data_IF_657941493553
#
_entry.id   IF_657941493553
#
_cell.length_a   1.000
_cell.length_b   1.000
_cell.length_c   1.000
_cell.angle_alpha   90.00
_cell.angle_beta   90.00
_cell.angle_gamma   90.00
#
_symmetry.space_group_name_H-M   'P 1'
#
loop_
_entity.id
_entity.type
_entity.pdbx_description
1 polymer ?
#
# COMPACT_ATOMS: atom_id res chain seq x y z
N UNK A 1 -30.51 16.58 -41.56
CA UNK A 1 -30.26 16.22 -40.72
C UNK A 1 -29.37 14.78 -40.02
N UNK A 2 -28.00 15.23 -40.20
CA UNK A 2 -27.52 14.00 -40.17
C UNK A 2 -27.34 13.63 -38.73
N UNK A 3 -28.30 12.32 -38.04
CA UNK A 3 -27.76 12.40 -36.53
C UNK A 3 -26.21 12.28 -36.11
N UNK A 4 -26.06 13.20 -35.54
CA UNK A 4 -24.70 12.67 -34.56
C UNK A 4 -24.59 11.40 -34.13
N UNK A 5 -23.75 10.31 -34.19
CA UNK A 5 -23.46 8.88 -33.59
C UNK A 5 -23.19 9.06 -31.85
N UNK A 6 -23.74 8.80 -31.07
CA UNK A 6 -23.14 9.27 -29.65
C UNK A 6 -21.82 8.51 -29.74
N UNK A 7 -21.41 9.66 -28.33
CA UNK A 7 -20.04 9.14 -28.47
C UNK A 7 -19.38 7.85 -27.77
N UNK A 8 -18.71 7.35 -28.09
CA UNK A 8 -18.28 5.66 -27.87
C UNK A 8 -17.85 6.01 -26.23
N UNK A 9 -18.31 5.13 -25.64
CA UNK A 9 -17.95 5.45 -23.83
C UNK A 9 -16.14 5.35 -24.21
N UNK A 10 -15.50 6.43 -23.52
CA UNK A 10 -14.05 6.36 -23.09
C UNK A 10 -13.63 4.93 -22.11
N UNK A 11 -13.03 4.10 -22.47
CA UNK A 11 -12.21 2.96 -21.87
C UNK A 11 -12.05 3.61 -20.42
N UNK A 12 -12.83 2.53 -19.71
CA UNK A 12 -13.05 3.03 -18.19
C UNK A 12 -11.50 2.44 -17.79
N UNK A 13 -10.86 3.26 -16.61
CA UNK A 13 -9.35 2.46 -16.41
C UNK A 13 -9.69 1.78 -14.86
N UNK A 14 -9.01 0.98 -14.58
CA UNK A 14 -9.16 0.22 -13.14
C UNK A 14 -7.42 0.74 -12.96
N UNK A 15 -7.09 1.44 -11.77
CA UNK A 15 -6.10 1.32 -11.65
C UNK A 15 -5.59 0.60 -10.06
N UNK A 16 -4.27 -0.36 -10.21
CA UNK A 16 -4.05 -0.82 -9.21
C UNK A 16 -2.69 -0.46 -8.44
N UNK A 17 -2.96 -0.13 -7.30
CA UNK A 17 -1.75 0.27 -6.35
C UNK A 17 -1.59 -0.74 -5.31
N UNK A 18 -0.59 -1.32 -5.50
CA UNK A 18 0.30 -2.39 -4.70
C UNK A 18 1.04 -2.16 -3.54
N UNK A 19 1.01 -2.55 -1.83
CA UNK A 19 2.02 -2.48 -1.31
C UNK A 19 2.92 -3.18 -0.94
N UNK A 20 3.97 -2.81 -2.21
CA UNK A 20 5.28 -3.98 -1.99
C UNK A 20 5.77 -4.19 -0.94
N UNK A 21 6.33 -3.40 0.10
CA UNK A 21 6.73 -3.82 1.08
C UNK A 21 5.62 -4.93 1.89
N UNK A 22 4.34 -4.86 2.01
CA UNK A 22 3.63 -5.77 2.67
C UNK A 22 3.72 -6.68 1.86
N UNK A 23 3.73 -6.70 0.94
CA UNK A 23 3.86 -7.93 -0.14
C UNK A 23 4.62 -8.59 -0.32
N UNK A 24 6.10 -7.93 -0.18
CA UNK A 24 6.98 -8.78 0.07
C UNK A 24 7.36 -9.39 1.58
N UNK A 25 6.97 -9.16 2.69
CA UNK A 25 6.63 -9.61 3.68
C UNK A 25 6.03 -10.70 3.56
N UNK A 26 4.72 -10.52 3.43
CA UNK A 26 3.60 -11.66 3.42
C UNK A 26 4.25 -13.12 2.59
N UNK A 27 4.79 -13.00 1.27
CA UNK A 27 5.49 -14.08 0.63
C UNK A 27 6.39 -14.22 1.36
N UNK A 28 7.20 -13.14 1.77
CA UNK A 28 8.41 -13.97 2.42
C UNK A 28 7.84 -15.00 4.15
N UNK A 29 6.78 -14.72 4.72
CA UNK A 29 6.55 -15.09 5.62
C UNK A 29 5.30 -16.41 5.51
N UNK A 30 5.29 -16.18 4.61
CA UNK A 30 4.38 -17.29 3.39
C UNK A 30 4.86 -18.31 3.03
N UNK A 31 6.10 -18.41 3.00
CA UNK A 31 6.81 -19.85 2.44
C UNK A 31 7.36 -20.08 3.20
N UNK A 32 7.93 -19.49 4.90
CA UNK A 32 8.52 -20.08 5.59
C UNK A 32 7.64 -20.63 6.61
N UNK A 33 5.97 -20.37 6.35
CA UNK A 33 5.18 -21.65 6.89
C UNK A 33 4.89 -22.73 6.22
N UNK A 34 4.70 -22.23 5.12
CA UNK A 34 4.61 -23.74 3.77
C UNK A 34 5.63 -25.10 3.52
N UNK A 35 6.85 -24.52 4.24
CA UNK A 35 8.11 -25.22 4.44
C UNK A 35 7.90 -25.86 5.86
N UNK A 36 6.63 -25.65 6.90
CA UNK A 36 7.11 -26.52 8.24
C UNK A 36 8.05 -25.77 9.06
N UNK A 37 8.90 -24.82 8.43
CA UNK A 37 10.14 -24.19 9.64
C UNK A 37 9.46 -23.20 10.22
N UNK A 38 8.17 -23.08 10.94
CA UNK A 38 7.88 -22.26 12.16
C UNK A 38 8.56 -22.46 13.33
N UNK A 39 9.33 -23.33 13.93
CA UNK A 39 10.19 -23.01 14.96
C UNK A 39 11.75 -23.81 14.65
N UNK A 40 12.82 -22.72 13.99
CA UNK A 40 13.90 -22.90 14.09
C UNK A 40 14.34 -23.90 13.53
N UNK A 41 15.09 -23.57 12.46
CA UNK A 41 16.49 -23.94 11.67
C UNK A 41 16.57 -23.76 10.21
N UNK A 42 17.90 -22.66 10.12
CA UNK A 42 18.37 -21.63 9.03
C UNK A 42 18.38 -22.17 7.53
N UNK A 43 17.65 -23.48 7.17
CA UNK A 43 18.03 -24.45 5.95
C UNK A 43 17.08 -23.94 4.80
N UNK A 44 15.86 -24.17 5.05
CA UNK A 44 14.87 -23.73 3.98
C UNK A 44 14.83 -21.88 3.25
N UNK A 45 15.32 -21.03 3.65
CA UNK A 45 15.53 -19.63 3.41
C UNK A 45 16.97 -20.08 2.52
N UNK A 46 17.40 -20.55 2.43
CA UNK A 46 18.85 -21.05 1.90
C UNK A 46 18.63 -21.37 0.06
N UNK A 47 18.12 -22.12 -0.12
CA UNK A 47 17.79 -22.31 -0.99
C UNK A 47 16.82 -21.60 -2.28
N UNK A 48 16.01 -20.22 -2.28
CA UNK A 48 15.65 -19.30 -2.82
C UNK A 48 15.60 -18.03 -2.03
N UNK A 49 16.91 -17.53 -2.30
CA UNK A 49 17.48 -16.12 -1.91
C UNK A 49 16.25 -15.07 -2.22
N UNK A 50 15.70 -14.94 -3.20
CA UNK A 50 14.72 -14.41 -3.65
C UNK A 50 13.48 -14.88 -3.73
N UNK A 51 12.87 -15.89 -3.13
CA UNK A 51 11.62 -16.59 -3.24
C UNK A 51 10.47 -15.06 -2.87
N UNK A 52 10.66 -14.34 -1.92
CA UNK A 52 9.34 -13.23 -1.85
C UNK A 52 9.74 -12.47 -2.92
N UNK A 53 10.53 -12.08 -3.55
CA UNK A 53 10.91 -11.45 -4.79
C UNK A 53 9.89 -12.32 -5.80
N UNK A 54 10.40 -13.60 -6.35
CA UNK A 54 9.56 -14.09 -6.85
C UNK A 54 7.84 -14.00 -6.96
N UNK A 55 7.98 -14.12 -5.50
CA UNK A 55 6.16 -14.35 -5.07
C UNK A 55 5.44 -12.90 -5.70
N UNK A 56 6.16 -11.91 -4.98
CA UNK A 56 5.67 -10.57 -5.63
C UNK A 56 5.43 -10.36 -7.08
N UNK A 57 6.53 -10.60 -7.78
CA UNK A 57 6.44 -10.66 -9.25
C UNK A 57 5.47 -11.11 -9.52
N UNK A 58 5.53 -12.53 -9.09
CA UNK A 58 4.31 -13.56 -9.64
C UNK A 58 2.67 -13.01 -9.67
N UNK A 59 2.72 -12.47 -8.21
CA UNK A 59 1.24 -11.66 -8.00
C UNK A 59 0.91 -10.37 -9.08
N UNK A 60 1.78 -9.93 -9.01
CA UNK A 60 1.88 -8.86 -10.57
C UNK A 60 1.59 -8.99 -11.87
N UNK A 61 2.24 -10.11 -11.93
CA UNK A 61 2.28 -10.94 -13.53
C UNK A 61 0.75 -11.77 -13.47
N UNK A 62 0.51 -12.08 -12.39
CA UNK A 62 -0.80 -12.73 -12.23
C UNK A 62 -2.16 -11.59 -13.04
N UNK A 63 -1.67 -10.50 -11.99
CA UNK A 63 -2.98 -9.13 -12.02
C UNK A 63 -2.96 -8.85 -13.70
N UNK A 64 -2.04 -8.98 -14.71
CA UNK A 64 -1.43 -8.69 -15.67
C UNK A 64 -1.59 -9.53 -16.52
N UNK A 65 -2.16 -10.33 -16.37
CA UNK A 65 -2.72 -11.69 -17.01
C UNK A 65 -4.27 -11.40 -16.56
N UNK A 66 -4.73 -11.36 -15.91
CA UNK A 66 -6.20 -10.98 -15.45
C UNK A 66 -6.57 -9.76 -16.02
N UNK A 67 -6.06 -8.69 -16.57
CA UNK A 67 -5.97 -7.58 -17.30
C UNK A 67 -5.74 -6.59 -17.16
N UNK A 68 -5.26 -6.33 -15.77
CA UNK A 68 -4.71 -5.32 -15.54
C UNK A 68 -3.92 -4.66 -16.32
N UNK A 69 -4.05 -3.37 -16.39
CA UNK A 69 -3.28 -2.34 -17.21
C UNK A 69 -2.35 -1.24 -16.84
N UNK A 70 -3.33 -0.64 -15.56
CA UNK A 70 -2.34 0.27 -14.84
C UNK A 70 -1.90 -0.02 -13.47
N UNK A 71 -0.94 -0.27 -12.94
CA UNK A 71 -0.43 -0.84 -11.58
C UNK A 71 0.69 -0.11 -11.42
N UNK A 72 0.67 0.23 -10.33
CA UNK A 72 1.70 1.14 -9.42
C UNK A 72 2.58 0.39 -7.99
N UNK A 73 3.06 0.42 -7.93
CA UNK A 73 3.83 -0.59 -6.32
C UNK A 73 4.10 0.36 -5.87
N UNK A 74 4.32 0.60 -4.47
CA UNK A 74 5.25 1.44 -3.63
C UNK A 74 5.85 0.59 -2.83
N UNK A 75 7.13 0.95 -2.17
CA UNK A 75 8.04 0.22 -1.27
C UNK A 75 8.65 1.57 -0.40
N UNK A 76 8.81 1.19 0.67
CA UNK A 76 9.62 1.35 1.64
C UNK A 76 11.18 0.77 1.47
N UNK A 77 11.96 1.57 0.76
CA UNK A 77 13.55 1.76 0.41
C UNK A 77 14.31 1.79 1.52
N UNK A 78 13.67 2.61 2.54
CA UNK A 78 14.37 2.33 3.86
C UNK A 78 13.27 2.48 4.52
N UNK A 79 13.56 1.83 6.15
CA UNK A 79 11.82 2.17 6.73
C UNK A 79 11.84 3.50 7.55
N UNK A 80 12.78 4.03 7.83
CA UNK A 80 12.85 5.24 8.43
C UNK A 80 12.39 6.42 7.68
N UNK A 81 11.46 7.37 7.81
CA UNK A 81 11.12 8.14 7.34
C UNK A 81 10.98 9.74 7.85
N UNK A 82 10.24 10.74 7.82
CA UNK A 82 10.29 12.28 8.29
C UNK A 82 9.50 11.73 9.59
N UNK A 83 8.57 10.77 10.07
CA UNK A 83 8.30 10.35 10.70
C UNK A 83 8.97 9.95 12.25
N UNK A 84 10.32 9.79 11.86
CA UNK A 84 11.07 9.62 12.91
C UNK A 84 11.65 10.30 13.78
N UNK A 85 11.84 11.51 13.15
CA UNK A 85 12.03 12.97 13.89
C UNK A 85 11.23 13.81 14.10
N UNK A 86 9.75 13.20 14.41
CA UNK A 86 8.70 13.72 14.89
C UNK A 86 8.53 12.92 16.14
N UNK A 87 8.96 11.23 16.02
CA UNK A 87 8.62 10.61 16.99
C UNK A 87 9.51 9.43 17.36
N UNK A 88 10.30 9.59 18.52
CA UNK A 88 11.34 8.88 18.44
C UNK A 88 11.28 7.18 18.88
N UNK A 89 9.68 7.32 18.92
CA UNK A 89 9.25 5.98 18.84
C UNK A 89 8.71 5.42 17.90
N UNK A 90 8.61 6.00 16.90
CA UNK A 90 7.89 5.44 15.55
C UNK A 90 9.21 4.25 15.31
N UNK A 91 8.58 3.46 13.92
CA UNK A 91 8.58 2.13 13.67
C UNK A 91 10.54 2.50 13.01
N UNK A 92 11.06 1.39 13.12
CA UNK A 92 12.63 1.53 12.40
C UNK A 92 12.64 0.39 11.71
N UNK A 93 13.86 -0.10 11.41
CA UNK A 93 14.06 -0.74 10.39
C UNK A 93 14.88 -2.44 11.28
N UNK A 94 14.46 -2.15 12.85
CA UNK A 94 15.08 -3.26 13.88
C UNK A 94 14.42 -4.00 13.69
N UNK A 95 15.31 -5.46 13.33
CA UNK A 95 14.68 -6.52 14.23
C UNK A 95 13.88 -6.91 12.69
N UNK A 96 14.37 -6.55 12.03
CA UNK A 96 13.96 -6.98 10.32
C UNK A 96 14.70 -8.41 10.13
N UNK A 97 14.19 -9.12 9.71
CA UNK A 97 15.22 -10.38 9.49
C UNK A 97 16.16 -10.86 8.42
N UNK A 98 17.31 -10.68 7.85
CA UNK A 98 18.64 -9.98 7.61
C UNK A 98 18.15 -10.49 5.95
N UNK A 99 17.36 -11.95 5.77
CA UNK A 99 17.21 -12.42 4.38
C UNK A 99 15.96 -11.70 3.64
N UNK A 100 15.27 -11.27 4.68
CA UNK A 100 14.10 -10.21 3.99
C UNK A 100 14.72 -9.19 3.62
N UNK A 101 15.55 -8.37 4.69
CA UNK A 101 15.90 -6.73 4.08
C UNK A 101 16.95 -7.22 2.99
N UNK A 102 17.48 -8.28 2.42
CA UNK A 102 18.33 -8.72 1.30
C UNK A 102 17.26 -8.61 -0.16
N UNK A 103 16.26 -8.49 0.29
CA UNK A 103 15.09 -8.88 -0.97
C UNK A 103 14.95 -7.81 -0.99
N UNK A 104 15.09 -6.23 0.13
CA UNK A 104 13.98 -5.02 -0.77
C UNK A 104 14.66 -4.45 -1.85
N UNK A 105 15.43 -4.11 -1.95
CA UNK A 105 16.41 -3.72 -3.78
C UNK A 105 15.95 -4.51 -4.44
N UNK A 106 16.56 -5.64 -4.32
CA UNK A 106 16.04 -6.55 -5.64
C UNK A 106 14.76 -6.66 -6.03
N UNK A 107 13.76 -6.29 -5.32
CA UNK A 107 11.92 -6.30 -5.57
C UNK A 107 12.68 -4.95 -7.11
N UNK A 108 12.79 -3.86 -5.76
CA UNK A 108 12.61 -2.66 -6.43
C UNK A 108 13.26 -2.81 -7.89
N UNK A 109 14.60 -3.57 -8.18
CA UNK A 109 14.64 -3.38 -9.27
C UNK A 109 14.17 -4.64 -10.53
N UNK A 110 13.29 -5.70 -9.88
CA UNK A 110 12.82 -6.71 -10.41
C UNK A 110 11.60 -6.28 -11.06
N UNK A 111 10.59 -5.36 -10.28
CA UNK A 111 9.58 -4.41 -10.40
C UNK A 111 9.99 -3.82 -11.76
N UNK A 112 11.18 -3.16 -11.67
CA UNK A 112 11.83 -1.68 -12.80
C UNK A 112 11.63 -2.23 -13.76
N UNK A 113 12.26 -3.84 -13.43
CA UNK A 113 12.61 -4.45 -15.15
C UNK A 113 11.46 -5.12 -15.65
N UNK A 114 10.57 -5.56 -14.69
CA UNK A 114 8.82 -5.95 -15.15
C UNK A 114 8.01 -4.47 -15.94
N UNK A 115 8.62 -3.19 -16.25
CA UNK A 115 7.99 -2.62 -16.25
C UNK A 115 7.17 -1.74 -15.63
N UNK A 116 6.95 -2.38 -14.28
CA UNK A 116 5.90 -1.59 -13.75
C UNK A 116 6.01 -0.24 -12.95
N UNK A 117 5.45 0.72 -13.06
CA UNK A 117 5.81 1.77 -12.38
C UNK A 117 5.67 1.61 -10.66
N UNK A 118 7.63 1.89 -10.44
CA UNK A 118 7.68 1.47 -9.30
C UNK A 118 8.13 2.82 -8.17
N UNK A 119 7.67 3.08 -6.36
CA UNK A 119 8.02 4.18 -6.28
C UNK A 119 8.65 3.38 -4.89
N UNK A 120 10.53 3.88 -5.19
CA UNK A 120 11.07 3.08 -3.81
C UNK A 120 11.20 4.76 -3.13
N UNK A 121 10.47 4.39 -1.74
CA UNK A 121 10.42 5.71 -0.78
C UNK A 121 11.33 5.32 -0.04
N UNK A 122 11.86 6.78 0.25
CA UNK A 122 13.01 7.78 0.84
C UNK A 122 12.62 8.25 2.23
N UNK A 123 12.19 9.29 2.22
CA UNK A 123 12.14 10.74 2.92
C UNK A 123 10.36 10.18 3.36
N UNK A 124 9.64 9.90 2.44
CA UNK A 124 7.94 9.12 2.96
C UNK A 124 8.06 7.88 2.68
N UNK A 125 7.02 7.07 3.37
CA UNK A 125 6.84 6.07 3.41
C UNK A 125 5.84 4.98 2.19
N UNK A 126 5.89 3.81 1.93
CA UNK A 126 4.89 3.33 0.62
C UNK A 126 4.00 4.06 1.15
N UNK A 127 3.47 3.99 1.92
CA UNK A 127 1.50 4.27 2.55
C UNK A 127 1.55 5.98 1.85
N UNK A 128 2.40 6.71 2.11
CA UNK A 128 2.47 8.17 1.67
C UNK A 128 2.21 8.32 0.00
N UNK A 129 3.32 6.97 -0.72
CA UNK A 129 3.20 6.98 -2.27
C UNK A 129 1.70 6.44 -2.52
N UNK A 130 0.94 5.42 -2.14
CA UNK A 130 -0.38 5.16 -2.21
C UNK A 130 -1.36 6.06 -2.48
N UNK A 131 -1.08 6.74 -1.06
CA UNK A 131 -2.09 7.96 -1.06
C UNK A 131 -2.18 8.50 -1.85
N UNK A 132 -0.87 9.35 -2.27
CA UNK A 132 -0.57 10.07 -3.17
C UNK A 132 -0.81 9.77 -4.71
N UNK A 133 -0.50 8.19 -4.55
CA UNK A 133 -1.12 7.83 -6.36
C UNK A 133 -2.46 7.64 -6.00
N UNK A 134 -3.32 7.26 -5.24
CA UNK A 134 -4.86 7.23 -5.20
C UNK A 134 -5.57 8.40 -5.23
N UNK A 135 -4.70 9.44 -4.53
CA UNK A 135 -5.37 10.73 -5.00
C UNK A 135 -4.75 11.55 -5.91
N UNK A 136 -4.00 11.45 -6.91
CA UNK A 136 -3.58 12.06 -8.25
C UNK A 136 -4.85 10.94 -9.31
N UNK A 137 -4.81 9.27 -8.99
CA UNK A 137 -5.59 8.52 -10.10
C UNK A 137 -6.82 9.16 -10.07
N UNK A 138 -7.73 9.61 -8.78
CA UNK A 138 -8.92 9.52 -8.38
C UNK A 138 -9.13 11.15 -8.96
N UNK A 139 -8.32 12.05 -9.59
CA UNK A 139 -8.69 13.00 -10.20
C UNK A 139 -8.74 12.75 -12.07
N UNK A 140 -8.33 11.91 -12.24
CA UNK A 140 -8.47 11.57 -13.48
C UNK A 140 -10.14 10.77 -14.07
N UNK A 141 -10.82 11.72 -14.91
CA UNK A 141 -12.46 11.39 -15.61
C UNK A 141 -12.22 9.97 -16.29
N UNK A 142 -10.92 9.56 -16.55
CA UNK A 142 -10.91 8.14 -17.41
C UNK A 142 -11.29 6.99 -16.15
N UNK A 143 -10.44 7.35 -15.28
CA UNK A 143 -10.63 6.20 -14.20
C UNK A 143 -11.80 6.01 -13.54
N UNK A 144 -12.15 4.98 -13.41
CA UNK A 144 -13.36 4.21 -12.90
C UNK A 144 -13.03 3.40 -11.56
N UNK A 145 -12.08 2.94 -11.24
CA UNK A 145 -11.74 2.58 -9.90
C UNK A 145 -10.06 2.27 -9.53
N UNK A 146 -9.58 3.07 -8.54
CA UNK A 146 -8.72 2.85 -7.74
C UNK A 146 -8.54 2.03 -6.71
N UNK A 147 -7.88 0.18 -6.70
CA UNK A 147 -7.79 -0.34 -6.02
C UNK A 147 -6.66 -0.47 -5.12
N UNK A 148 -6.47 -0.39 -3.85
CA UNK A 148 -5.59 0.12 -2.99
C UNK A 148 -5.47 -1.61 -2.72
N UNK A 149 -4.74 -2.24 -2.85
CA UNK A 149 -4.06 -3.58 -2.25
C UNK A 149 -3.13 -3.91 -1.07
N UNK A 150 -3.53 -3.62 0.40
CA UNK A 150 -3.31 -3.46 1.51
C UNK A 150 -4.29 -4.01 2.33
N UNK A 151 -4.19 -4.67 3.26
CA UNK A 151 -5.07 -4.52 4.32
C UNK A 151 -4.62 -3.74 5.50
N UNK A 152 -3.42 -2.96 5.30
CA UNK A 152 -2.88 -1.64 6.54
C UNK A 152 -4.37 -0.60 6.48
N UNK A 153 -4.81 -0.50 8.06
CA UNK A 153 -5.61 0.40 8.48
C UNK A 153 -5.21 1.88 8.05
N UNK A 154 -4.40 2.50 7.79
CA UNK A 154 -3.89 3.54 7.24
C UNK A 154 -4.24 4.04 5.94
N UNK A 155 -4.17 3.24 5.27
CA UNK A 155 -4.55 3.37 3.68
C UNK A 155 -6.67 3.40 3.89
N UNK A 156 -6.88 3.37 4.72
CA UNK A 156 -8.44 3.48 4.85
C UNK A 156 -8.81 5.22 4.58
N UNK A 157 -8.15 5.63 4.82
CA UNK A 157 -8.29 7.01 5.00
C UNK A 157 -8.27 7.69 3.56
N UNK A 158 -7.64 7.24 2.31
CA UNK A 158 -7.91 7.17 1.31
C UNK A 158 -9.18 6.55 0.50
N UNK A 159 -10.13 5.74 0.98
CA UNK A 159 -11.20 5.38 0.53
C UNK A 159 -12.27 6.97 -0.09
N UNK A 160 -12.56 6.31 -1.12
CA UNK A 160 -13.87 7.33 -1.39
C UNK A 160 -14.67 6.91 -2.45
N UNK A 161 -16.00 6.56 -1.22
CA UNK A 161 -17.31 5.85 -2.26
C UNK A 161 -16.71 4.57 -2.39
N UNK A 162 -17.08 4.24 -3.21
CA UNK A 162 -17.33 2.55 -4.14
C UNK A 162 -15.62 2.80 -5.49
N UNK A 163 -15.23 4.55 -5.04
CA UNK A 163 -14.33 4.52 -6.64
C UNK A 163 -12.89 4.12 -6.22
N UNK A 164 -12.46 4.41 -5.43
CA UNK A 164 -11.37 4.47 -4.20
C UNK A 164 -11.52 3.78 -3.03
N UNK A 165 -11.14 1.82 -3.19
CA UNK A 165 -11.29 0.83 -2.82
C UNK A 165 -10.17 0.34 -1.85
N UNK A 166 -10.51 -0.51 -0.83
CA UNK A 166 -9.02 -0.62 0.17
C UNK A 166 -9.32 -2.58 -0.24
N UNK A 167 -8.12 -3.34 -0.55
CA UNK A 167 -8.36 -5.06 -1.02
C UNK A 167 -7.89 -5.39 -0.28
N UNK A 168 -8.01 -6.29 0.62
CA UNK A 168 -7.33 -7.11 1.26
C UNK A 168 -6.98 -8.49 0.32
N UNK A 169 -6.16 -8.68 -0.35
CA UNK A 169 -5.43 -10.07 -1.38
C UNK A 169 -5.25 -11.20 -0.39
N UNK A 170 -4.94 -11.37 1.06
CA UNK A 170 -5.82 -12.70 1.48
C UNK A 170 -6.90 -12.99 1.86
N UNK A 171 -7.84 -12.25 2.18
CA UNK A 171 -9.66 -12.64 2.18
C UNK A 171 -10.11 -12.51 1.14
N UNK A 172 -9.40 -11.53 -0.12
CA UNK A 172 -10.21 -10.80 -0.81
C UNK A 172 -11.15 -9.87 -0.23
N UNK A 173 -11.13 -9.24 0.81
CA UNK A 173 -12.23 -8.32 1.24
C UNK A 173 -12.13 -6.90 0.44
N UNK A 174 -13.37 -6.50 0.10
CA UNK A 174 -13.18 -5.26 -0.58
C UNK A 174 -13.24 -3.94 0.27
N UNK A 175 -13.19 -3.37 0.85
CA UNK A 175 -13.55 -2.59 1.52
C UNK A 175 -13.61 -0.66 1.54
N UNK A 176 -14.78 -0.32 1.09
CA UNK A 176 -15.40 0.57 0.65
C UNK A 176 -15.84 1.87 1.95
N UNK A 177 -16.12 3.10 1.40
CA UNK A 177 -16.70 4.08 2.77
C UNK A 177 -17.48 3.30 3.40
N UNK A 178 -18.23 2.33 3.25
CA UNK A 178 -19.32 1.81 4.18
C UNK A 178 -18.62 0.56 4.79
N UNK A 179 -17.37 -0.07 4.22
CA UNK A 179 -16.35 -0.79 5.02
C UNK A 179 -15.58 -0.27 5.96
N UNK A 180 -15.12 0.25 5.39
CA UNK A 180 -14.49 1.72 6.33
C UNK A 180 -15.35 1.78 7.85
N UNK A 181 -16.46 2.44 7.51
CA UNK A 181 -17.41 2.58 8.70
C UNK A 181 -17.62 1.85 10.17
N UNK A 182 -18.14 0.50 9.02
CA UNK A 182 -18.87 -0.55 9.79
C UNK A 182 -17.48 -1.27 10.66
N UNK A 183 -16.03 -1.37 10.03
CA UNK A 183 -14.64 -1.46 10.75
C UNK A 183 -14.42 -0.75 12.01
N UNK A 184 -14.08 0.69 11.74
CA UNK A 184 -13.77 1.53 12.14
C UNK A 184 -14.55 2.39 13.41
N UNK A 185 -15.94 2.50 12.99
CA UNK A 185 -16.95 3.38 13.51
C UNK A 185 -17.05 4.91 13.08
N UNK A 186 -15.42 4.75 12.21
CA UNK A 186 -15.64 6.45 11.79
C UNK A 186 -16.13 6.22 9.83
N UNK A 187 -16.02 7.51 9.47
CA UNK A 187 -15.61 7.74 7.92
C UNK A 187 -14.59 7.53 7.29
N UNK A 188 -13.67 7.69 6.80
CA UNK A 188 -12.58 7.51 5.79
C UNK A 188 -11.77 8.69 6.52
N UNK A 189 -12.40 9.99 6.03
CA UNK A 189 -11.91 10.97 6.73
C UNK A 189 -11.65 11.46 7.81
N UNK A 190 -11.66 10.46 8.39
CA UNK A 190 -11.68 10.34 10.39
C UNK A 190 -10.38 9.40 10.57
N UNK A 191 -10.12 8.96 9.80
CA UNK A 191 -9.22 7.30 9.97
C UNK A 191 -7.71 8.18 10.91
N UNK A 192 -7.05 9.31 10.11
CA UNK A 192 -6.34 9.74 10.82
C UNK A 192 -6.81 10.40 12.61
N UNK A 193 -7.57 10.72 12.59
CA UNK A 193 -8.19 11.21 13.70
C UNK A 193 -8.63 10.11 15.22
N UNK A 194 -9.01 8.82 14.32
CA UNK A 194 -9.25 7.86 15.07
C UNK A 194 -8.17 7.28 15.26
N UNK A 195 -6.47 6.98 14.51
CA UNK A 195 -5.39 6.18 15.01
C UNK A 195 -4.99 7.27 16.03
N UNK A 196 -4.89 8.38 15.78
CA UNK A 196 -4.55 9.38 16.83
C UNK A 196 -5.02 8.93 18.02
N UNK A 197 -5.82 8.96 18.49
CA UNK A 197 -6.75 8.60 19.40
C UNK A 197 -6.45 6.83 19.96
N UNK A 198 -6.10 6.06 19.31
CA UNK A 198 -5.91 4.73 19.57
C UNK A 198 -4.73 4.09 19.67
N UNK A 199 -3.70 5.13 18.48
CA UNK A 199 -2.50 4.80 18.58
C UNK A 199 -2.46 3.85 17.73
N UNK A 200 -1.31 3.28 16.89
CA UNK A 200 -0.65 2.35 16.19
C UNK A 200 0.36 1.74 16.94
N UNK A 201 0.08 0.27 17.23
CA UNK A 201 1.23 -0.29 17.66
C UNK A 201 2.44 -0.72 16.51
N UNK A 202 1.85 -1.10 16.00
CA UNK A 202 2.69 -1.64 14.30
C UNK A 202 3.90 -0.31 13.91
N UNK A 203 3.32 1.16 14.26
CA UNK A 203 4.27 2.16 13.39
C UNK A 203 4.65 3.16 14.85
N UNK A 204 4.63 2.12 16.30
CA UNK A 204 4.97 2.79 17.20
C UNK A 204 4.63 3.46 18.42
N UNK A 205 3.49 4.50 17.72
CA UNK A 205 2.95 5.44 18.84
C UNK A 205 1.64 4.80 19.25
N UNK A 206 1.65 5.12 20.87
CA UNK A 206 0.69 4.52 22.23
C UNK A 206 -1.00 5.05 21.66
N UNK A 207 -1.09 6.31 21.20
CA UNK A 207 -2.67 6.66 21.04
C UNK A 207 -2.57 7.27 22.43
N UNK A 208 -3.80 7.67 23.04
CA UNK A 208 -4.32 8.42 24.37
C UNK A 208 -4.69 7.58 25.46
N UNK A 209 -3.84 7.39 26.17
CA UNK A 209 -4.06 6.15 27.36
C UNK A 209 -5.74 5.93 28.00
N UNK A 210 -6.37 5.16 27.64
CA UNK A 210 -7.17 4.65 27.78
C UNK A 210 -8.32 5.29 27.07
N UNK A 211 -8.31 5.42 25.77
CA UNK A 211 -9.15 5.78 24.55
C UNK A 211 -9.19 4.34 23.92
N UNK A 212 -9.98 3.81 23.91
CA UNK A 212 -10.15 2.28 23.18
C UNK A 212 -10.65 2.69 21.40
N UNK A 213 -11.35 1.90 20.91
CA UNK A 213 -11.87 1.85 19.63
C UNK A 213 -13.27 2.71 19.47
N UNK A 214 -14.06 1.97 20.40
CA UNK A 214 -16.07 2.36 20.93
C UNK A 214 -15.44 4.24 21.27
N UNK A 215 -14.63 3.95 22.27
CA UNK A 215 -14.67 5.63 22.70
C UNK A 215 -13.97 6.94 22.03
N UNK A 216 -13.12 6.51 20.82
CA UNK A 216 -12.11 7.29 19.93
C UNK A 216 -13.62 7.59 18.57
N UNK A 217 -14.40 6.56 18.32
CA UNK A 217 -15.35 6.50 17.42
C UNK A 217 -16.63 7.49 18.20
N UNK A 218 -16.71 7.56 18.89
CA UNK A 218 -18.20 7.71 19.47
C UNK A 218 -17.30 9.67 20.05
N UNK A 219 -16.84 9.78 20.37
CA UNK A 219 -16.15 11.38 20.22
C UNK A 219 -15.86 11.66 18.84
N UNK A 220 -15.06 11.08 17.82
CA UNK A 220 -15.31 11.76 16.22
C UNK A 220 -16.33 11.80 16.22
N UNK A 221 -17.66 11.01 16.02
CA UNK A 221 -18.87 11.49 15.66
C UNK A 221 -19.73 12.21 16.07
N UNK A 222 -19.34 12.47 17.98
CA UNK A 222 -20.05 13.68 18.18
C UNK A 222 -18.82 15.46 17.98
N UNK A 223 -18.10 14.81 17.86
CA UNK A 223 -17.11 16.27 17.82
C UNK A 223 -16.18 16.65 16.63
N UNK A 224 -16.49 15.81 15.30
CA UNK A 224 -15.86 16.04 14.20
C UNK A 224 -14.09 15.99 14.21
N UNK A 225 -13.39 16.47 13.68
CA UNK A 225 -11.93 16.53 13.55
C UNK A 225 -11.13 16.93 15.11
N UNK A 226 -9.99 16.45 15.63
CA UNK A 226 -9.40 16.66 16.47
C UNK A 226 -9.54 17.81 17.07
N UNK A 227 -9.06 18.70 16.14
CA UNK A 227 -8.86 19.72 15.86
C UNK A 227 -10.06 21.24 16.80
N UNK A 228 -11.28 20.49 16.44
CA UNK A 228 -12.57 20.64 16.58
C UNK A 228 -12.78 20.21 18.00
N UNK A 229 -12.09 19.19 18.64
CA UNK A 229 -12.56 18.97 19.92
C UNK A 229 -12.54 19.82 21.04
N UNK A 230 -13.39 20.02 21.56
CA UNK A 230 -13.48 21.15 23.04
C UNK A 230 -12.35 20.73 23.75
N UNK A 231 -12.01 21.86 24.48
CA UNK A 231 -10.35 21.98 25.47
C UNK A 231 -10.34 21.04 26.43
N UNK A 232 -11.62 20.85 27.07
CA UNK A 232 -11.72 19.95 28.41
C UNK A 232 -11.76 18.37 28.09
N UNK A 233 -11.96 18.01 26.88
CA UNK A 233 -12.86 16.57 26.23
C UNK A 233 -10.93 15.98 25.78
N UNK A 234 -9.96 16.76 25.41
CA UNK A 234 -8.60 16.65 25.77
C UNK A 234 -7.57 16.86 26.42
N UNK A 235 -7.87 18.02 27.36
CA UNK A 235 -6.82 18.29 28.26
C UNK A 235 -5.86 18.45 28.16
N UNK A 236 -4.50 17.99 28.60
CA UNK A 236 -3.40 17.93 28.80
C UNK A 236 -2.88 17.25 27.74
N UNK A 237 -3.52 16.19 27.09
CA UNK A 237 -3.30 15.09 25.88
C UNK A 237 -3.47 16.31 24.36
N UNK A 238 -4.00 17.02 24.82
CA UNK A 238 -4.17 17.82 23.00
C UNK A 238 -3.13 17.92 22.05
N UNK A 239 -2.10 18.34 22.72
CA UNK A 239 -0.41 18.26 22.45
C UNK A 239 -0.25 16.69 21.17
N UNK A 240 -0.41 15.82 22.51
CA UNK A 240 -0.21 14.39 22.23
C UNK A 240 -0.83 13.74 21.11
N UNK A 241 -1.95 13.88 20.97
CA UNK A 241 -3.00 13.96 19.93
C UNK A 241 -3.01 14.51 18.83
N UNK A 242 -2.75 15.56 18.38
CA UNK A 242 -2.43 16.35 17.58
C UNK A 242 -1.14 16.00 17.11
N UNK A 243 -0.17 15.37 17.86
CA UNK A 243 1.15 14.81 16.83
C UNK A 243 0.70 13.78 17.06
N UNK A 244 0.26 12.76 17.08
CA UNK A 244 -0.32 11.70 16.70
C UNK A 244 -1.17 11.55 15.29
N UNK A 245 -2.14 12.20 15.53
CA UNK A 245 -2.64 12.67 14.43
C UNK A 245 -1.36 13.04 12.66
N UNK A 246 -0.47 13.65 13.30
CA UNK A 246 0.62 14.20 12.35
C UNK A 246 1.21 13.00 11.66
N UNK A 247 1.46 11.69 12.55
CA UNK A 247 1.68 10.70 12.59
C UNK A 247 1.13 9.68 11.82
N UNK A 248 -0.13 10.05 11.69
CA UNK A 248 -1.25 8.66 11.31
C UNK A 248 -1.88 9.28 9.84
N UNK A 249 -1.37 10.91 9.44
CA UNK A 249 -2.08 10.83 8.71
C UNK A 249 -1.22 11.09 7.22
N UNK A 250 -1.69 10.22 6.47
CA UNK A 250 -1.01 10.11 4.74
C UNK A 250 -0.47 11.36 3.81
N UNK A 251 0.78 11.77 3.79
CA UNK A 251 0.68 12.49 2.32
C UNK A 251 0.33 12.00 1.59
N UNK A 252 -0.41 13.40 0.40
CA UNK A 252 -0.78 13.18 -0.75
C UNK A 252 -0.16 13.97 -1.67
N UNK A 253 0.58 14.81 -1.79
CA UNK A 253 1.81 15.44 -2.35
C UNK A 253 2.86 15.15 -3.10
N UNK A 254 2.72 13.83 -2.89
CA UNK A 254 4.46 13.06 -3.40
C UNK A 254 4.06 12.94 -4.99
N UNK A 255 5.41 13.66 -5.61
CA UNK A 255 4.97 13.42 -7.39
C UNK A 255 5.63 12.35 -8.20
N UNK A 256 5.05 11.60 -7.92
CA UNK A 256 5.38 10.19 -7.84
C UNK A 256 4.77 10.21 -9.85
N UNK A 257 3.72 10.68 -10.17
CA UNK A 257 3.23 11.21 -12.13
C UNK A 257 2.50 11.72 -12.27
N UNK A 258 2.37 12.42 -13.29
CA UNK A 258 1.61 13.72 -14.08
C UNK A 258 0.40 13.20 -14.31
N UNK A 259 0.45 12.06 -15.06
CA UNK A 259 -0.99 11.56 -15.69
C UNK A 259 -1.24 10.12 -15.70
N UNK A 260 -2.34 9.18 -15.85
CA UNK A 260 -2.37 7.86 -15.78
C UNK A 260 -1.38 6.93 -16.69
N UNK A 261 -1.44 7.27 -17.51
CA UNK A 261 -0.83 6.58 -18.93
C UNK A 261 1.20 6.75 -18.60
N UNK A 262 1.34 7.65 -17.03
CA UNK A 262 2.71 6.74 -16.60
C UNK A 262 2.71 5.46 -16.00
N UNK A 263 1.77 5.28 -15.73
CA UNK A 263 1.56 4.03 -14.86
C UNK A 263 0.98 2.73 -15.42
N UNK A 264 1.05 2.78 -17.02
CA UNK A 264 -0.06 1.81 -17.50
C UNK A 264 1.40 1.17 -18.47
N UNK A 265 1.65 -0.62 -18.13
CA UNK A 265 2.11 -1.23 -18.19
C UNK A 265 2.40 -1.13 -19.82
N UNK A 266 3.77 -1.24 -20.64
CA UNK A 266 3.86 -1.52 -21.52
C UNK A 266 5.23 -2.33 -22.00
N UNK A 267 4.77 -3.39 -21.31
CA UNK A 267 5.68 -4.59 -21.69
C UNK A 267 6.97 -4.59 -20.69
N UNK A 268 7.65 -5.59 -20.15
CA UNK A 268 9.00 -5.78 -19.88
C UNK A 268 9.91 -4.74 -20.45
N UNK A 269 11.53 -4.27 -19.08
CA UNK A 269 12.73 -3.58 -20.35
C UNK A 269 13.39 -4.81 -20.41
N UNK A 270 13.81 -4.62 -21.43
CA UNK A 270 15.44 -5.01 -22.22
C UNK A 270 16.25 -6.10 -21.39
N UNK A 271 16.50 -5.93 -19.73
CA UNK A 271 17.03 -6.17 -18.75
C UNK A 271 15.96 -7.34 -18.15
N UNK A 272 14.56 -7.51 -17.98
CA UNK A 272 13.92 -8.27 -17.39
C UNK A 272 14.23 -10.22 -17.30
N UNK A 273 14.91 -10.17 -18.32
CA UNK A 273 15.30 -11.48 -18.64
C UNK A 273 16.45 -12.04 -17.74
N UNK A 274 17.35 -11.18 -17.69
CA UNK A 274 19.14 -11.14 -16.55
C UNK A 274 18.44 -11.23 -15.50
N UNK A 275 17.40 -10.02 -15.01
CA UNK A 275 16.80 -10.04 -13.46
C UNK A 275 15.66 -11.43 -12.97
N UNK A 276 14.80 -11.89 -14.02
CA UNK A 276 14.43 -13.12 -13.67
C UNK A 276 14.97 -14.34 -13.79
N UNK A 277 16.55 -14.47 -14.41
CA UNK A 277 17.41 -15.73 -14.21
C UNK A 277 17.99 -15.65 -12.71
N UNK A 278 18.52 -14.40 -12.64
CA UNK A 278 19.04 -13.92 -11.04
C UNK A 278 18.23 -14.37 -10.22
N UNK A 279 16.51 -14.15 -9.78
CA UNK A 279 15.51 -14.43 -8.91
C UNK A 279 15.56 -15.90 -9.07
N UNK A 280 15.81 -16.85 -10.52
CA UNK A 280 15.77 -18.25 -10.18
C UNK A 280 14.01 -18.95 -10.70
N UNK A 281 13.28 -17.76 -11.55
CA UNK A 281 11.93 -17.97 -11.48
C UNK A 281 11.97 -18.30 -13.09
N UNK A 282 12.12 -19.12 -14.24
CA UNK A 282 12.27 -19.36 -15.69
C UNK A 282 10.90 -19.24 -15.88
N UNK A 283 9.81 -19.65 -15.10
CA UNK A 283 8.90 -19.98 -15.42
C UNK A 283 7.96 -18.25 -15.35
N UNK A 284 8.25 -17.33 -14.39
CA UNK A 284 7.85 -16.43 -14.53
C UNK A 284 8.17 -15.62 -15.65
N UNK A 285 9.91 -15.32 -16.38
CA UNK A 285 10.14 -15.27 -18.09
C UNK A 285 9.02 -15.62 -18.92
N UNK A 286 8.84 -16.74 -18.94
CA UNK A 286 7.79 -17.46 -19.97
C UNK A 286 6.67 -16.73 -19.79
N UNK A 287 5.93 -16.13 -18.31
CA UNK A 287 4.21 -15.79 -18.43
C UNK A 287 4.62 -14.38 -19.10
N UNK A 288 5.62 -13.97 -18.77
CA UNK A 288 6.03 -12.15 -19.14
C UNK A 288 5.81 -12.35 -20.64
N UNK A 289 7.13 -13.16 -21.28
CA UNK A 289 6.93 -13.22 -23.07
C UNK A 289 5.43 -13.48 -23.20
N UNK A 290 4.78 -14.37 -22.76
CA UNK A 290 3.32 -14.26 -23.52
C UNK A 290 2.06 -13.25 -23.30
N UNK A 291 2.46 -12.64 -22.43
CA UNK A 291 1.69 -11.34 -21.79
C UNK A 291 2.04 -10.17 -23.18
N UNK A 292 3.72 -10.51 -23.65
CA UNK A 292 3.80 -9.31 -24.39
C UNK A 292 3.17 -9.74 -26.61
N UNK A 293 3.08 -10.83 -26.63
CA UNK A 293 2.70 -11.70 -27.49
C UNK A 293 0.89 -11.82 -27.42
N UNK A 294 0.06 -11.33 -26.57
CA UNK A 294 -1.35 -11.12 -26.53
C UNK A 294 -1.75 -10.30 -26.79
#
# INVERSE_FOLDING_TARGET
MTADAPPTPTPQVVVHLIDGTYELFRHFYGLRRATGTGTGTEVAAVDKPFGAVAGVLGTVVQMLEQGATHIGVATDHVIESFRNDLWPGYKTGDGIDPALWAQFHPLEEALAALGVATWAMVELEADDALASAAHLAAQDERVEKVCIWTPDKDLAQCVIGTRVVQIDRRSGQIRDADGVRAKFGVGPEHIADYLALVGDSADGYPGLRGWGPKTAARLIERHGRLEDFPPDVLGDNRESALLFKTLATLRTDAPLFRNIDEIRWRGPTSTFAAVAERIGDARLLARVVKLQNS
#
